data_IF_438116679922
#
_entry.id   IF_438116679922
#
_cell.length_a   1.000
_cell.length_b   1.000
_cell.length_c   1.000
_cell.angle_alpha   90.00
_cell.angle_beta   90.00
_cell.angle_gamma   90.00
#
_symmetry.space_group_name_H-M   'P 1'
#
loop_
_entity.id
_entity.type
_entity.pdbx_description
1 polymer ?
#
# COMPACT_ATOMS: atom_id res chain seq x y z
N UNK A 1 -6.36 -18.76 -13.01
CA UNK A 1 -6.59 -17.61 -14.04
C UNK A 1 -6.97 -16.14 -13.01
N UNK A 2 -6.25 -16.64 -11.69
CA UNK A 2 -7.05 -15.50 -10.00
C UNK A 2 -5.39 -14.92 -9.86
N UNK A 3 -4.27 -15.94 -10.18
CA UNK A 3 -2.80 -15.39 -8.99
C UNK A 3 -2.21 -13.77 -9.74
N UNK A 4 -2.41 -13.91 -11.36
CA UNK A 4 -1.80 -13.06 -12.23
C UNK A 4 -1.79 -11.69 -11.46
N UNK A 5 -3.30 -11.33 -11.37
CA UNK A 5 -4.09 -10.55 -11.06
C UNK A 5 -3.91 -9.67 -10.01
N UNK A 6 -3.69 -10.59 -8.95
CA UNK A 6 -3.27 -10.21 -7.68
C UNK A 6 -1.66 -9.42 -7.63
N UNK A 7 -0.46 -10.27 -8.18
CA UNK A 7 0.61 -9.47 -8.42
C UNK A 7 0.47 -8.37 -8.92
N UNK A 8 0.10 -8.16 -9.96
CA UNK A 8 0.77 -6.77 -10.72
C UNK A 8 -0.36 -5.72 -9.47
N UNK A 9 -1.54 -5.65 -9.25
CA UNK A 9 -1.76 -5.00 -8.55
C UNK A 9 -1.20 -4.75 -6.96
N UNK A 10 -0.65 -5.39 -6.36
CA UNK A 10 0.00 -5.30 -5.16
C UNK A 10 1.45 -4.88 -5.53
N UNK A 11 2.11 -5.59 -6.29
CA UNK A 11 3.94 -4.34 -7.04
C UNK A 11 3.10 -3.31 -7.76
N UNK A 12 2.03 -2.26 -8.43
CA UNK A 12 1.40 -1.55 -8.11
C UNK A 12 1.45 -0.73 -7.40
N UNK A 13 0.75 -1.30 -5.90
CA UNK A 13 0.46 -0.37 -4.36
C UNK A 13 2.13 -0.74 -3.71
N UNK A 14 3.02 -1.73 -3.81
CA UNK A 14 3.76 -1.24 -3.10
C UNK A 14 4.82 -0.47 -4.18
N UNK A 15 5.41 -0.21 -5.26
CA UNK A 15 5.85 1.17 -5.67
C UNK A 15 5.35 2.18 -5.47
N UNK A 16 3.92 2.45 -4.67
CA UNK A 16 3.51 3.59 -4.63
C UNK A 16 3.50 3.80 -3.15
N UNK A 17 3.93 2.85 -2.05
CA UNK A 17 4.46 3.01 -0.86
C UNK A 17 6.03 3.10 -0.49
N UNK A 18 5.95 4.16 0.16
CA UNK A 18 7.52 4.54 1.04
C UNK A 18 7.40 3.84 2.04
N UNK A 19 8.92 2.95 2.41
CA UNK A 19 9.19 2.95 3.90
C UNK A 19 9.70 3.69 4.36
N UNK A 20 8.98 4.56 5.66
CA UNK A 20 9.57 5.61 6.40
C UNK A 20 10.62 5.23 7.04
N UNK A 21 10.69 3.95 7.74
CA UNK A 21 11.82 3.63 8.19
C UNK A 21 12.99 3.13 7.47
N UNK A 22 12.96 3.12 6.13
CA UNK A 22 13.93 2.70 5.40
C UNK A 22 14.79 3.78 4.61
N UNK A 23 14.65 4.62 5.14
CA UNK A 23 15.64 5.71 3.99
C UNK A 23 15.30 6.33 3.22
N UNK A 24 13.65 5.94 2.48
CA UNK A 24 13.48 6.80 1.31
C UNK A 24 13.05 6.14 0.02
N UNK A 25 13.21 4.37 0.37
CA UNK A 25 13.19 3.20 -1.16
C UNK A 25 11.23 2.82 -0.72
N UNK A 26 11.39 2.07 -1.49
CA UNK A 26 9.89 1.71 -2.23
C UNK A 26 9.90 0.57 -1.26
N UNK A 27 8.51 0.26 -0.91
CA UNK A 27 8.69 -0.95 -0.20
C UNK A 27 8.82 -2.10 -0.81
N UNK A 28 8.72 -2.04 -2.57
CA UNK A 28 8.92 -3.52 -3.06
C UNK A 28 10.70 -3.68 -2.95
N UNK A 29 11.13 -2.69 -3.51
CA UNK A 29 12.73 -2.77 -3.11
C UNK A 29 12.97 -2.98 -1.66
N UNK A 30 12.55 -2.08 -0.61
CA UNK A 30 13.13 -2.43 0.94
C UNK A 30 12.95 -4.21 1.38
N UNK A 31 13.84 -4.46 1.91
CA UNK A 31 14.00 -5.66 2.34
C UNK A 31 13.63 -5.46 4.00
N UNK A 32 12.92 -4.41 4.47
CA UNK A 32 13.34 -4.45 5.71
C UNK A 32 12.07 -5.04 6.31
N UNK A 33 11.54 -5.78 7.51
CA UNK A 33 10.69 -6.52 8.15
C UNK A 33 9.51 -5.22 7.99
N UNK A 34 9.65 -4.45 7.87
CA UNK A 34 7.96 -3.49 7.87
C UNK A 34 7.77 -3.67 6.52
N UNK A 35 8.61 -3.95 5.51
CA UNK A 35 8.35 -4.06 3.17
C UNK A 35 7.90 -4.93 3.44
N UNK A 36 8.66 -5.86 4.00
CA UNK A 36 7.84 -7.80 4.07
C UNK A 36 6.62 -7.79 4.70
N UNK A 37 6.44 -6.95 5.48
CA UNK A 37 4.85 -6.79 5.79
C UNK A 37 3.83 -6.63 5.94
N UNK A 38 4.01 -5.14 4.96
CA UNK A 38 3.18 -4.22 4.19
C UNK A 38 2.69 -4.88 3.26
N UNK A 39 3.94 -5.94 2.46
CA UNK A 39 3.75 -6.75 0.92
C UNK A 39 2.65 -7.90 1.66
N UNK A 40 2.75 -8.15 2.58
CA UNK A 40 1.87 -9.38 2.96
C UNK A 40 0.21 -9.14 2.91
N UNK A 41 0.55 -8.00 4.03
CA UNK A 41 -1.18 -7.62 3.71
C UNK A 41 -1.31 -6.31 2.65
N UNK A 42 -0.96 -6.47 2.07
CA UNK A 42 -1.76 -5.57 0.83
C UNK A 42 -2.24 -7.23 -0.18
N UNK A 43 -0.95 -8.00 -0.02
CA UNK A 43 -1.59 -9.16 -0.93
C UNK A 43 -2.97 -10.05 -0.09
N UNK A 44 -3.19 -9.84 1.49
CA UNK A 44 -4.22 -10.41 1.83
C UNK A 44 -5.62 -9.66 1.93
N UNK A 45 -5.57 -8.10 1.81
CA UNK A 45 -6.84 -7.63 1.34
C UNK A 45 -7.39 -7.97 0.15
N UNK A 46 -6.35 -7.77 -0.94
CA UNK A 46 -6.14 -7.66 -2.71
C UNK A 46 -7.11 -8.69 -2.41
N UNK A 47 -6.84 -10.16 -1.86
CA UNK A 47 -7.57 -11.20 -2.06
C UNK A 47 -8.82 -11.65 -1.35
N UNK A 48 -9.19 -10.38 -0.11
CA UNK A 48 -10.23 -10.20 0.61
C UNK A 48 -11.09 -9.53 -0.50
N UNK A 49 -11.19 -8.62 -1.61
CA UNK A 49 -11.36 -8.21 -2.31
C UNK A 49 -11.87 -6.58 -2.10
N UNK A 50 -10.73 -5.89 -1.45
CA UNK A 50 -10.75 -4.63 -1.13
C UNK A 50 -10.11 -3.85 -2.65
N UNK A 51 -10.84 -2.59 -2.50
CA UNK A 51 -10.46 -1.53 -3.11
C UNK A 51 -8.75 -0.73 -2.86
N UNK A 52 -7.92 -0.95 -4.37
CA UNK A 52 -6.72 -0.15 -3.78
C UNK A 52 -6.72 1.00 -2.77
N UNK A 53 -7.91 1.86 -2.91
CA UNK A 53 -8.10 2.97 -1.96
C UNK A 53 -7.65 2.37 -0.35
N UNK A 54 -8.84 1.50 -0.17
CA UNK A 54 -8.78 0.94 0.97
C UNK A 54 -7.75 0.02 1.53
N UNK A 55 -7.04 -0.16 0.85
CA UNK A 55 -6.07 -0.47 0.95
C UNK A 55 -4.61 0.37 1.67
N UNK A 56 -4.43 1.36 0.95
CA UNK A 56 -3.91 2.80 1.12
C UNK A 56 -4.48 3.06 2.34
N UNK A 57 -5.64 3.25 2.83
CA UNK A 57 -6.41 4.00 3.81
C UNK A 57 -5.51 3.06 4.76
N UNK A 58 -6.22 2.25 4.90
CA UNK A 58 -5.65 0.50 5.93
C UNK A 58 -4.02 0.93 6.16
N UNK A 59 -3.10 0.53 4.95
CA UNK A 59 -1.62 1.09 6.09
C UNK A 59 -1.45 2.21 6.14
N UNK A 60 -2.01 3.54 5.93
CA UNK A 60 -1.90 4.39 6.82
C UNK A 60 -2.59 4.66 7.77
N UNK A 61 -3.77 4.47 8.14
CA UNK A 61 -4.17 3.95 9.27
C UNK A 61 -3.36 3.11 10.63
N UNK A 62 -2.50 2.09 9.85
CA UNK A 62 -1.76 1.15 11.06
C UNK A 62 -0.48 1.43 10.95
N UNK A 63 0.03 2.09 9.98
CA UNK A 63 1.75 2.71 9.88
C UNK A 63 2.05 3.96 9.57
N UNK A 64 0.84 5.11 9.68
CA UNK A 64 1.28 6.53 9.23
C UNK A 64 0.98 6.66 8.30
N UNK A 65 0.49 8.27 8.01
CA UNK A 65 0.57 9.23 7.17
C UNK A 65 1.53 9.34 5.76
N UNK A 66 2.28 9.24 6.19
CA UNK A 66 4.16 9.16 6.15
C UNK A 66 4.33 7.80 5.51
N UNK A 67 3.99 6.54 5.03
CA UNK A 67 3.62 5.73 4.93
C UNK A 67 3.42 5.40 3.04
N UNK A 68 3.19 6.72 2.73
CA UNK A 68 2.86 6.76 1.18
C UNK A 68 3.46 7.50 0.62
N UNK A 69 3.72 7.33 -0.70
CA UNK A 69 4.12 8.46 -1.48
C UNK A 69 3.06 9.42 -2.44
N UNK A 70 1.85 8.69 -2.70
CA UNK A 70 0.70 9.54 -3.19
C UNK A 70 -0.08 10.19 -2.01
N UNK A 71 -0.20 11.58 -1.65
CA UNK A 71 -1.07 12.21 -1.34
C UNK A 71 -2.61 11.43 -1.64
N UNK A 72 -3.40 11.56 -0.43
CA UNK A 72 -4.67 11.10 -0.48
C UNK A 72 -5.65 11.68 -1.65
N UNK A 73 -5.88 10.68 -2.88
CA UNK A 73 -6.80 11.39 -3.50
C UNK A 73 -8.29 11.19 -2.51
N UNK A 74 -8.44 11.49 -1.32
CA UNK A 74 -9.55 11.35 -0.25
C UNK A 74 -11.07 12.24 -1.07
N UNK A 75 -11.94 11.68 -1.75
CA UNK A 75 -13.11 12.01 -2.03
C UNK A 75 -13.90 12.76 -0.61
N UNK A 76 -12.95 12.92 0.57
CA UNK A 76 -13.53 13.85 1.36
C UNK A 76 -13.21 15.32 1.21
N UNK A 77 -12.35 15.62 -0.21
CA UNK A 77 -12.10 17.29 -0.39
C UNK A 77 -13.49 17.12 -1.27
N UNK A 78 -14.51 16.51 -1.80
CA UNK A 78 -15.23 17.19 -3.18
C UNK A 78 -16.55 17.15 -2.43
N UNK A 79 -16.47 17.58 -0.72
CA UNK A 79 -17.64 18.46 0.62
C UNK A 79 -17.04 19.77 0.90
N UNK A 80 -16.52 20.18 0.83
CA UNK A 80 -16.75 21.81 0.69
C UNK A 80 -16.79 22.75 -0.39
#
# INVERSE_FOLDING_TARGET
MRIIVVDARARNISHNVRCTECGSQSIEDSQADIAILLRKLIRDEIRGGKSDKDIYKKLEDDFGETVLYAPKFDLQTAAL
#
